data_IF_476555346993
#
_entry.id   IF_476555346993
#
_cell.length_a   1.000
_cell.length_b   1.000
_cell.length_c   1.000
_cell.angle_alpha   90.00
_cell.angle_beta   90.00
_cell.angle_gamma   90.00
#
_symmetry.space_group_name_H-M   'P 1'
#
loop_
_entity.id
_entity.type
_entity.pdbx_description
1 polymer ?
#
# COMPACT_ATOMS: atom_id res chain seq x y z
N UNK A 1 47.15 1.88 -14.34
CA UNK A 1 46.14 3.07 -13.59
C UNK A 1 44.93 2.26 -12.98
N UNK A 2 45.03 2.18 -11.49
CA UNK A 2 43.87 1.89 -10.56
C UNK A 2 42.87 2.51 -10.25
N UNK A 3 41.66 2.09 -10.44
CA UNK A 3 40.86 3.19 -10.18
C UNK A 3 40.30 2.62 -8.70
N UNK A 4 41.41 3.24 -7.94
CA UNK A 4 40.50 3.00 -6.36
C UNK A 4 39.03 3.88 -6.72
N UNK A 5 38.34 3.10 -6.16
CA UNK A 5 36.57 3.19 -5.96
C UNK A 5 36.80 3.74 -4.26
N UNK A 6 36.44 4.97 -4.30
CA UNK A 6 36.27 5.96 -3.08
C UNK A 6 35.22 4.98 -2.22
N UNK A 7 35.48 4.60 -0.97
CA UNK A 7 34.35 3.78 0.10
C UNK A 7 33.30 5.04 0.04
N UNK A 8 32.04 4.12 -0.42
CA UNK A 8 30.82 5.29 -0.34
C UNK A 8 31.02 5.79 2.00
N UNK A 9 30.62 6.97 1.72
CA UNK A 9 30.50 7.30 3.25
C UNK A 9 29.14 6.70 3.91
N UNK A 10 30.24 5.85 4.96
CA UNK A 10 29.67 5.05 5.62
C UNK A 10 28.52 5.99 6.55
N UNK A 11 27.65 5.69 6.41
CA UNK A 11 26.24 6.30 7.30
C UNK A 11 26.24 6.17 8.25
N UNK A 12 26.91 7.65 8.85
CA UNK A 12 26.51 7.80 10.76
C UNK A 12 25.60 6.95 11.31
N UNK A 13 25.88 6.03 11.89
CA UNK A 13 24.99 5.29 12.95
C UNK A 13 24.24 6.35 13.83
N UNK A 14 23.12 7.18 13.75
CA UNK A 14 22.54 8.46 14.61
C UNK A 14 21.22 7.62 15.34
N UNK A 15 21.97 7.85 16.71
CA UNK A 15 21.36 7.22 17.73
C UNK A 15 20.46 8.28 18.77
N UNK A 16 19.23 8.59 18.79
CA UNK A 16 18.28 9.38 19.58
C UNK A 16 18.70 8.86 20.59
N UNK A 17 18.42 9.45 22.11
CA UNK A 17 18.29 9.23 23.85
C UNK A 17 17.02 9.92 24.02
N UNK A 18 16.14 9.52 24.08
CA UNK A 18 14.95 10.06 24.45
C UNK A 18 14.76 10.12 26.09
N UNK A 19 15.07 11.47 26.47
CA UNK A 19 15.16 11.86 28.02
C UNK A 19 14.49 12.79 28.13
N UNK A 20 13.20 12.54 28.22
CA UNK A 20 12.13 13.77 28.70
C UNK A 20 12.15 14.50 29.73
N UNK A 21 12.25 13.93 31.11
CA UNK A 21 12.31 13.92 32.59
C UNK A 21 14.34 14.58 32.58
N UNK A 22 14.97 14.94 32.00
CA UNK A 22 16.47 15.05 32.28
C UNK A 22 17.06 14.10 33.40
N UNK A 23 16.93 12.99 32.94
CA UNK A 23 17.71 12.17 34.19
C UNK A 23 18.77 11.80 33.98
N UNK A 24 19.59 11.19 35.02
CA UNK A 24 21.18 11.34 34.90
C UNK A 24 21.49 9.62 33.96
N UNK A 25 21.89 10.27 32.82
CA UNK A 25 22.12 8.88 31.68
C UNK A 25 23.79 8.64 32.28
N UNK A 26 24.43 8.97 33.68
CA UNK A 26 25.35 7.94 33.73
C UNK A 26 26.78 7.60 33.00
N UNK A 27 26.72 8.85 32.10
CA UNK A 27 27.98 8.30 31.16
C UNK A 27 28.09 7.99 30.24
N UNK A 28 26.47 7.12 29.79
CA UNK A 28 25.77 6.25 28.66
C UNK A 28 26.06 7.56 27.20
N UNK A 29 26.14 8.95 27.08
CA UNK A 29 26.18 9.43 25.94
C UNK A 29 27.51 9.05 25.22
N UNK A 30 28.31 9.40 26.21
CA UNK A 30 30.26 8.96 26.10
C UNK A 30 30.02 7.94 25.65
N UNK A 31 29.97 6.92 26.61
CA UNK A 31 30.03 5.74 26.42
C UNK A 31 29.73 5.34 24.69
N UNK A 32 28.69 5.69 24.64
CA UNK A 32 28.08 5.38 23.16
C UNK A 32 28.71 6.08 22.07
N UNK A 33 29.13 6.91 22.44
CA UNK A 33 30.16 8.19 21.43
C UNK A 33 31.26 7.12 20.94
N UNK A 34 31.72 6.11 22.18
CA UNK A 34 33.42 5.74 22.19
C UNK A 34 33.09 4.31 21.42
N UNK A 35 31.89 3.92 21.36
CA UNK A 35 31.61 2.56 20.21
C UNK A 35 31.15 3.39 18.70
N UNK A 36 31.34 4.38 18.64
CA UNK A 36 31.10 5.26 17.28
C UNK A 36 30.04 6.00 16.86
N UNK A 37 29.20 5.94 17.98
CA UNK A 37 27.50 6.31 17.56
C UNK A 37 27.33 7.83 17.44
N UNK A 38 26.95 8.27 17.13
CA UNK A 38 26.56 10.05 16.29
C UNK A 38 24.90 9.99 17.48
N UNK A 39 25.26 10.05 18.72
CA UNK A 39 24.36 10.66 20.06
C UNK A 39 23.89 11.56 20.03
N UNK A 40 22.36 12.00 19.72
CA UNK A 40 21.39 12.59 19.98
C UNK A 40 20.55 12.32 21.24
N UNK A 41 20.52 13.15 22.53
CA UNK A 41 19.80 13.08 23.54
C UNK A 41 18.63 14.22 23.01
N UNK A 42 17.58 13.96 23.66
CA UNK A 42 15.77 14.78 23.80
C UNK A 42 15.59 14.99 25.58
N UNK A 43 15.59 16.24 25.81
CA UNK A 43 15.39 16.61 27.27
C UNK A 43 13.79 17.21 27.43
N UNK A 44 12.76 16.63 26.32
CA UNK A 44 11.82 16.66 26.45
C UNK A 44 10.91 16.45 25.27
N UNK A 45 9.38 15.93 25.62
CA UNK A 45 8.49 15.00 24.65
C UNK A 45 8.66 16.11 23.15
N UNK A 46 8.40 17.03 22.75
CA UNK A 46 8.65 18.42 21.89
C UNK A 46 9.51 18.14 21.24
N UNK A 47 10.99 17.96 21.58
CA UNK A 47 12.20 17.80 20.98
C UNK A 47 12.42 16.29 20.33
N UNK A 48 11.84 15.36 21.23
CA UNK A 48 12.08 13.63 21.03
C UNK A 48 11.32 13.51 19.99
N UNK A 49 9.86 14.08 19.51
CA UNK A 49 9.17 14.55 18.20
C UNK A 49 10.45 14.79 16.96
N UNK A 50 10.86 15.99 17.61
CA UNK A 50 11.30 16.43 16.27
C UNK A 50 12.72 15.73 16.07
N UNK A 51 13.68 15.08 17.34
CA UNK A 51 14.44 13.91 16.52
C UNK A 51 14.10 13.00 15.97
N UNK A 52 12.84 12.22 16.32
CA UNK A 52 12.18 11.29 15.70
C UNK A 52 11.95 11.75 13.66
N UNK A 53 11.42 12.54 13.99
CA UNK A 53 11.08 12.86 12.38
C UNK A 53 12.73 13.26 11.30
N UNK A 54 13.91 13.00 12.05
CA UNK A 54 15.21 12.97 11.27
C UNK A 54 15.30 11.80 10.92
N UNK A 55 16.76 11.39 9.95
CA UNK A 55 17.47 10.02 9.76
C UNK A 55 17.89 9.69 11.41
N UNK A 56 17.21 8.82 11.80
CA UNK A 56 18.53 7.93 13.15
C UNK A 56 18.24 6.38 12.16
N UNK A 57 19.56 5.93 13.34
CA UNK A 57 19.57 4.26 13.09
C UNK A 57 18.71 3.48 14.27
N UNK A 58 18.80 3.71 15.21
CA UNK A 58 18.32 3.24 16.39
C UNK A 58 17.54 4.21 17.52
N UNK A 59 16.76 3.56 18.30
CA UNK A 59 16.43 4.87 19.71
C UNK A 59 16.31 4.04 20.90
N UNK A 60 16.63 4.86 21.91
CA UNK A 60 16.85 4.75 22.95
C UNK A 60 15.73 5.10 24.08
N UNK A 61 14.74 4.73 24.31
CA UNK A 61 13.69 5.32 25.15
C UNK A 61 13.69 4.99 26.76
N UNK A 62 14.16 5.73 27.75
CA UNK A 62 14.38 5.97 28.79
C UNK A 62 13.35 6.50 29.33
N UNK A 63 12.89 6.07 30.73
CA UNK A 63 12.06 5.21 31.10
C UNK A 63 10.88 6.48 31.38
N UNK A 64 9.62 5.41 31.02
CA UNK A 64 8.37 5.96 31.59
C UNK A 64 8.46 5.80 32.56
N UNK A 65 8.15 6.90 33.54
CA UNK A 65 6.84 6.35 34.76
C UNK A 65 5.83 5.98 34.19
N UNK A 66 5.30 5.29 33.96
CA UNK A 66 4.00 4.97 34.09
C UNK A 66 3.00 5.15 35.22
N UNK A 67 2.73 6.36 35.07
CA UNK A 67 1.97 6.65 36.43
C UNK A 67 0.89 6.05 35.69
N UNK A 68 -0.16 6.06 36.68
CA UNK A 68 -1.76 5.54 36.19
C UNK A 68 -2.58 6.50 35.43
N UNK A 69 -2.07 7.46 35.37
CA UNK A 69 -2.51 8.62 34.44
C UNK A 69 -2.18 8.54 32.97
N UNK A 70 -1.37 7.69 32.61
CA UNK A 70 -1.03 7.17 31.19
C UNK A 70 -0.74 8.30 29.91
N UNK A 71 -0.76 9.28 29.95
CA UNK A 71 -1.07 9.92 29.06
C UNK A 71 0.21 10.18 27.78
N UNK A 72 1.22 10.63 28.35
CA UNK A 72 2.68 11.47 28.09
C UNK A 72 2.89 10.16 27.01
N UNK A 73 2.94 8.94 26.70
CA UNK A 73 3.47 8.23 25.95
C UNK A 73 2.67 8.23 24.90
N UNK A 74 1.27 7.86 24.91
CA UNK A 74 0.80 7.39 24.08
C UNK A 74 0.81 8.50 22.59
N UNK A 75 1.08 9.84 23.17
CA UNK A 75 1.70 10.98 22.14
C UNK A 75 2.60 10.51 21.30
N UNK A 76 3.44 9.52 21.36
CA UNK A 76 4.46 8.99 21.12
C UNK A 76 4.25 7.50 20.09
N UNK A 77 2.85 7.00 20.58
CA UNK A 77 2.83 5.84 19.62
C UNK A 77 2.63 6.26 17.99
N UNK A 78 2.21 7.09 17.71
CA UNK A 78 1.56 7.14 16.23
C UNK A 78 3.26 7.71 15.84
N UNK A 79 4.60 7.68 16.22
CA UNK A 79 5.79 7.63 15.72
C UNK A 79 6.50 6.29 16.17
N UNK A 80 5.89 5.54 16.98
CA UNK A 80 6.42 3.87 16.78
C UNK A 80 5.33 3.05 15.80
N UNK A 81 4.63 3.72 14.65
CA UNK A 81 3.97 3.47 13.74
C UNK A 81 4.97 2.31 12.49
N UNK A 82 4.37 1.61 12.22
CA UNK A 82 5.06 0.85 11.28
C UNK A 82 6.09 1.32 10.45
N UNK A 83 5.45 2.70 9.83
CA UNK A 83 6.44 3.60 9.15
C UNK A 83 7.04 3.70 9.05
N UNK A 84 7.85 4.00 10.13
CA UNK A 84 9.27 4.66 10.91
C UNK A 84 9.67 3.23 11.67
N UNK A 85 10.55 2.68 10.62
CA UNK A 85 11.34 1.67 10.84
C UNK A 85 12.70 1.36 11.82
N UNK A 86 12.17 2.30 12.99
CA UNK A 86 13.35 2.76 13.71
C UNK A 86 13.49 1.45 14.94
N UNK A 87 14.84 0.71 15.37
CA UNK A 87 14.60 -0.06 16.19
C UNK A 87 14.48 0.32 17.31
N UNK A 88 14.14 0.10 18.47
CA UNK A 88 14.02 0.68 19.63
C UNK A 88 14.50 -0.06 20.99
N UNK A 89 14.86 0.72 22.20
CA UNK A 89 15.48 -0.22 22.93
C UNK A 89 15.20 0.82 24.27
N UNK A 90 14.65 -0.29 24.93
CA UNK A 90 13.40 0.34 25.66
C UNK A 90 14.37 0.21 27.35
N UNK A 91 14.61 0.99 27.60
CA UNK A 91 15.18 0.82 29.85
C UNK A 91 14.18 1.91 30.59
N UNK A 92 13.13 0.32 31.48
CA UNK A 92 12.10 0.79 32.09
C UNK A 92 12.62 1.40 33.50
N UNK A 93 12.05 2.10 34.02
CA UNK A 93 12.20 2.22 35.47
C UNK A 93 11.85 1.40 36.37
N UNK A 94 12.66 1.47 37.48
CA UNK A 94 12.84 -0.03 38.60
C UNK A 94 11.55 -0.84 39.32
N UNK A 95 10.80 0.13 38.49
CA UNK A 95 9.30 -0.65 39.96
C UNK A 95 8.15 -0.41 38.40
N UNK A 96 8.44 -0.55 37.36
CA UNK A 96 7.73 -0.55 35.93
C UNK A 96 7.09 -2.31 35.77
N UNK A 97 6.01 -2.45 35.76
CA UNK A 97 5.52 -3.92 35.61
C UNK A 97 5.95 -4.18 34.15
N UNK A 98 7.15 -4.95 33.81
CA UNK A 98 7.22 -5.49 32.17
C UNK A 98 6.42 -6.10 31.52
N UNK A 99 4.88 -6.56 32.30
CA UNK A 99 4.20 -7.41 31.30
C UNK A 99 3.10 -5.87 30.80
N UNK A 100 3.27 -4.52 31.23
CA UNK A 100 2.51 -3.51 30.49
C UNK A 100 3.44 -3.29 29.36
N UNK A 101 4.38 -3.55 29.05
CA UNK A 101 5.33 -2.77 28.49
C UNK A 101 5.28 -3.95 27.12
N UNK A 102 5.52 -4.79 27.33
CA UNK A 102 5.10 -5.89 26.48
C UNK A 102 4.31 -6.14 25.52
N UNK A 103 2.85 -5.95 25.89
CA UNK A 103 1.54 -5.69 25.67
C UNK A 103 1.48 -4.36 24.40
N UNK A 104 1.87 -3.73 25.05
CA UNK A 104 2.41 -2.22 24.16
C UNK A 104 2.72 -2.21 22.65
N UNK A 105 4.40 -2.62 22.79
CA UNK A 105 5.53 -2.34 21.59
C UNK A 105 5.15 -4.40 20.70
N UNK A 106 4.21 -5.70 21.17
CA UNK A 106 3.80 -6.19 20.67
C UNK A 106 2.76 -5.54 19.68
N UNK A 107 2.27 -4.54 19.69
CA UNK A 107 0.95 -4.02 19.17
C UNK A 107 1.29 -2.97 18.30
N UNK A 108 2.79 -2.26 18.36
CA UNK A 108 3.06 -1.98 17.61
C UNK A 108 4.14 -1.89 16.21
N UNK A 109 4.07 -3.25 15.78
CA UNK A 109 4.96 -4.00 14.75
C UNK A 109 6.32 -3.40 14.87
N UNK A 110 6.83 -2.91 16.03
CA UNK A 110 8.16 -1.87 16.15
C UNK A 110 9.15 -2.88 16.35
N UNK A 111 10.51 -2.76 15.84
CA UNK A 111 11.65 -3.62 16.48
C UNK A 111 11.83 -3.42 17.62
N UNK A 112 11.45 -3.63 19.30
CA UNK A 112 11.92 -2.96 20.10
C UNK A 112 12.90 -4.54 20.96
N UNK A 113 13.36 -3.78 22.23
CA UNK A 113 14.10 -4.63 22.80
C UNK A 113 13.94 -4.14 24.51
N UNK A 114 14.75 -4.42 25.32
CA UNK A 114 14.47 -3.79 26.87
C UNK A 114 15.73 -4.07 27.36
N UNK A 115 16.43 -3.60 28.26
CA UNK A 115 17.55 -3.58 29.18
C UNK A 115 16.76 -2.86 30.93
N UNK A 116 17.09 -4.14 31.61
CA UNK A 116 16.82 -3.90 32.88
C UNK A 116 17.16 -2.67 33.97
N UNK A 117 18.53 -2.56 33.60
CA UNK A 117 18.91 -1.56 34.02
C UNK A 117 20.35 -0.69 33.40
N UNK A 118 19.64 0.59 33.35
CA UNK A 118 20.56 1.90 32.99
C UNK A 118 22.22 1.70 32.87
N UNK A 119 22.65 0.79 33.73
CA UNK A 119 23.83 0.83 34.36
C UNK A 119 25.05 -0.06 33.74
N UNK A 120 24.29 -0.77 33.00
CA UNK A 120 25.10 -2.02 32.22
C UNK A 120 25.19 -1.57 30.87
N UNK A 121 26.20 -0.65 30.51
CA UNK A 121 26.85 -0.16 29.11
C UNK A 121 27.06 -1.18 28.38
N UNK A 122 27.69 -2.29 28.62
CA UNK A 122 28.17 -3.14 27.83
C UNK A 122 26.42 -4.03 27.16
N UNK A 123 26.14 -4.11 28.20
CA UNK A 123 24.37 -5.15 27.99
C UNK A 123 23.49 -4.20 26.69
N UNK A 124 23.57 -2.63 26.94
CA UNK A 124 22.54 -1.81 26.13
C UNK A 124 23.36 -2.05 24.81
N UNK A 125 24.82 -1.97 24.46
CA UNK A 125 25.58 -2.04 23.21
C UNK A 125 25.22 -3.46 22.88
N UNK A 126 25.26 -4.72 23.05
CA UNK A 126 24.90 -5.86 22.95
C UNK A 126 23.82 -5.82 22.41
N UNK A 127 22.69 -5.53 22.97
CA UNK A 127 21.34 -5.10 22.35
C UNK A 127 21.06 -4.17 21.77
N UNK A 128 21.55 -3.16 21.41
CA UNK A 128 21.28 -2.18 20.52
C UNK A 128 21.64 -2.78 18.97
N UNK A 129 23.54 -3.56 19.35
CA UNK A 129 24.09 -4.37 18.07
C UNK A 129 23.08 -5.40 17.80
N UNK A 130 22.34 -6.07 18.54
CA UNK A 130 21.37 -7.35 18.08
C UNK A 130 20.08 -7.11 17.45
N UNK A 131 19.51 -5.55 18.11
CA UNK A 131 18.22 -5.06 17.44
C UNK A 131 18.70 -4.41 15.80
N UNK A 132 19.90 -3.68 15.53
CA UNK A 132 20.69 -3.63 14.16
C UNK A 132 20.17 -4.77 13.24
N UNK A 133 21.08 -6.06 13.70
CA UNK A 133 20.80 -7.14 13.09
C UNK A 133 20.35 -7.90 12.76
N UNK A 134 19.03 -7.59 13.64
CA UNK A 134 17.44 -8.02 13.49
C UNK A 134 16.65 -7.54 12.24
N UNK A 135 16.94 -6.02 12.40
CA UNK A 135 16.27 -4.82 11.82
C UNK A 135 16.89 -5.18 10.19
N UNK A 136 17.96 -5.50 10.16
CA UNK A 136 18.84 -5.79 8.76
C UNK A 136 18.12 -6.98 8.40
N UNK A 137 17.56 -8.23 9.02
CA UNK A 137 17.36 -9.35 8.61
C UNK A 137 15.92 -8.76 7.80
N UNK A 138 15.34 -8.59 8.62
CA UNK A 138 13.76 -8.11 8.56
C UNK A 138 13.35 -7.91 7.16
N UNK A 139 14.18 -6.61 6.75
CA UNK A 139 14.23 -5.64 5.65
C UNK A 139 14.81 -6.61 4.54
N UNK A 140 15.68 -7.23 4.12
CA UNK A 140 16.86 -8.05 3.89
C UNK A 140 15.20 -8.88 3.07
N UNK A 141 14.59 -9.80 4.40
CA UNK A 141 13.48 -10.75 4.14
C UNK A 141 12.84 -10.07 3.28
N UNK A 142 11.97 -8.72 3.47
CA UNK A 142 10.95 -8.10 3.22
C UNK A 142 11.18 -7.69 1.81
N UNK A 143 12.36 -7.42 1.47
CA UNK A 143 12.87 -7.30 0.05
C UNK A 143 12.88 -8.20 -0.60
N UNK A 144 13.28 -9.38 -0.54
CA UNK A 144 13.40 -10.91 -0.93
C UNK A 144 12.06 -11.23 -1.26
N UNK A 145 10.88 -10.86 -0.67
CA UNK A 145 9.59 -11.01 -0.68
C UNK A 145 8.74 -10.56 -1.21
N UNK A 146 9.18 -8.94 -1.52
CA UNK A 146 8.60 -8.13 -2.72
C UNK A 146 9.02 -8.14 -3.90
N UNK A 147 10.91 -8.97 -3.64
CA UNK A 147 10.98 -9.21 -5.52
C UNK A 147 10.68 -10.74 -5.90
N UNK A 148 10.18 -11.55 -4.86
CA UNK A 148 9.80 -12.67 -5.32
C UNK A 148 8.12 -12.45 -5.89
N UNK A 149 7.12 -11.80 -5.34
CA UNK A 149 5.93 -11.22 -5.40
C UNK A 149 5.89 -10.43 -6.81
N UNK A 150 7.10 -9.80 -7.18
CA UNK A 150 7.45 -9.11 -8.15
C UNK A 150 7.84 -9.57 -9.47
N UNK A 151 7.72 -11.03 -9.14
CA UNK A 151 8.23 -11.76 -10.51
C UNK A 151 6.71 -12.77 -10.95
N UNK A 152 5.86 -12.83 -9.94
CA UNK A 152 4.74 -13.47 -10.25
C UNK A 152 3.89 -12.07 -10.87
N UNK A 153 3.50 -12.92 -12.06
CA UNK A 153 2.25 -12.28 -13.26
C UNK A 153 1.02 -12.16 -12.56
N UNK A 154 0.34 -12.99 -11.95
CA UNK A 154 -0.96 -13.10 -11.24
C UNK A 154 -1.09 -12.63 -9.54
N UNK A 155 -2.24 -12.13 -9.75
CA UNK A 155 -2.92 -11.62 -8.34
C UNK A 155 -3.33 -13.18 -7.69
N UNK A 156 -2.63 -13.70 -6.59
CA UNK A 156 -3.23 -14.44 -5.63
C UNK A 156 -4.38 -14.60 -5.32
N UNK A 157 -5.17 -13.95 -5.06
CA UNK A 157 -6.79 -14.27 -4.65
C UNK A 157 -7.80 -14.66 -5.70
N UNK A 158 -7.56 -13.92 -7.03
CA UNK A 158 -8.32 -13.88 -8.23
C UNK A 158 -7.50 -14.38 -9.39
N UNK A 159 -5.85 -15.02 -9.34
CA UNK A 159 -5.67 -15.63 -10.30
C UNK A 159 -5.45 -14.72 -11.50
N UNK A 160 -6.07 -13.37 -11.76
CA UNK A 160 -6.05 -12.47 -13.23
C UNK A 160 -4.38 -11.68 -12.81
N UNK A 161 -4.27 -11.29 -13.81
CA UNK A 161 -2.85 -10.70 -14.10
C UNK A 161 -2.94 -9.75 -12.60
N UNK A 162 -2.04 -9.34 -12.37
CA UNK A 162 -1.54 -7.99 -10.93
C UNK A 162 -1.32 -7.10 -11.70
N UNK A 163 -1.75 -5.87 -10.93
CA UNK A 163 -1.19 -4.17 -11.46
C UNK A 163 0.19 -3.83 -12.38
N UNK A 164 0.95 -4.70 -11.84
CA UNK A 164 2.24 -4.68 -12.47
C UNK A 164 2.50 -5.04 -14.28
N UNK A 165 1.89 -6.52 -14.28
CA UNK A 165 1.55 -6.80 -15.42
C UNK A 165 1.14 -5.94 -16.03
N UNK A 166 -0.32 -5.74 -15.45
CA UNK A 166 -1.16 -4.84 -16.32
C UNK A 166 -0.53 -3.85 -16.90
N UNK A 167 0.41 -2.87 -16.19
CA UNK A 167 0.71 -1.59 -16.21
C UNK A 167 2.06 -1.96 -17.84
N UNK A 168 2.57 -3.11 -17.46
CA UNK A 168 3.68 -3.56 -18.82
C UNK A 168 2.67 -3.69 -19.92
N UNK A 169 1.66 -4.37 -20.30
CA UNK A 169 1.03 -4.85 -20.71
C UNK A 169 0.40 -3.48 -21.40
N UNK A 170 -0.09 -2.55 -20.72
CA UNK A 170 -1.01 -1.44 -21.34
C UNK A 170 -0.05 -0.81 -21.86
N UNK A 171 1.24 -0.58 -22.03
CA UNK A 171 1.80 -0.01 -22.59
C UNK A 171 2.44 -0.55 -23.27
N UNK A 172 2.89 -2.11 -23.71
CA UNK A 172 3.29 -2.56 -25.16
C UNK A 172 1.94 -2.99 -25.86
N UNK A 173 0.49 -2.78 -25.42
CA UNK A 173 -0.42 -2.71 -26.27
C UNK A 173 -0.78 -1.07 -27.31
N UNK A 174 -0.15 -0.09 -26.22
CA UNK A 174 -0.77 1.25 -26.51
C UNK A 174 0.35 1.45 -28.08
N UNK A 175 1.92 1.28 -27.40
CA UNK A 175 2.81 0.97 -28.43
C UNK A 175 1.93 0.48 -29.37
N UNK A 176 1.88 -0.61 -29.62
CA UNK A 176 1.10 -1.83 -30.81
C UNK A 176 -0.21 -1.00 -31.52
N UNK A 177 -0.79 -0.35 -30.82
CA UNK A 177 -1.83 0.16 -31.02
C UNK A 177 -1.75 1.44 -32.17
N UNK A 178 -0.82 2.28 -31.43
CA UNK A 178 -0.32 3.57 -32.18
C UNK A 178 0.51 3.09 -33.87
N UNK A 179 1.28 1.95 -33.38
CA UNK A 179 2.02 1.64 -34.28
C UNK A 179 1.46 1.19 -35.75
N UNK A 180 0.44 -0.09 -35.52
CA UNK A 180 -0.69 -0.20 -36.34
C UNK A 180 -1.83 0.51 -36.96
N UNK A 181 -1.81 1.57 -35.94
CA UNK A 181 -3.60 2.36 -36.41
C UNK A 181 -4.69 1.46 -35.92
N UNK A 182 -4.34 0.61 -35.25
CA UNK A 182 -5.60 -0.28 -34.56
C UNK A 182 -5.84 0.35 -33.26
N UNK A 183 -7.71 0.10 -33.06
CA UNK A 183 -8.16 0.55 -31.76
C UNK A 183 -7.93 0.08 -30.80
N UNK A 184 -7.64 0.38 -29.77
CA UNK A 184 -7.26 -0.23 -28.12
C UNK A 184 -8.40 0.58 -27.26
N UNK A 185 -8.97 -0.30 -25.95
CA UNK A 185 -9.53 0.09 -25.07
C UNK A 185 -9.26 -0.48 -24.02
N UNK A 186 -9.76 0.69 -23.22
CA UNK A 186 -9.08 0.45 -21.56
C UNK A 186 -10.56 0.11 -21.07
N UNK A 187 -10.49 -0.58 -20.22
CA UNK A 187 -11.89 -0.59 -19.03
C UNK A 187 -11.34 -1.06 -17.69
N UNK A 188 -12.04 0.29 -17.01
CA UNK A 188 -11.54 0.20 -15.52
C UNK A 188 -12.88 -0.28 -14.84
N UNK A 189 -12.65 -1.33 -13.42
CA UNK A 189 -13.64 -1.34 -12.89
C UNK A 189 -13.67 -1.41 -11.36
N UNK A 190 -14.80 -1.01 -10.94
CA UNK A 190 -14.53 -1.25 -9.60
C UNK A 190 -15.78 -1.75 -8.46
N UNK A 191 -15.83 -2.48 -7.72
CA UNK A 191 -17.06 -3.34 -7.01
C UNK A 191 -17.57 -2.00 -6.19
N UNK A 192 -18.96 -2.05 -6.44
CA UNK A 192 -19.81 -0.95 -5.51
C UNK A 192 -19.51 -1.55 -3.91
N UNK A 193 -19.80 -0.48 -3.07
CA UNK A 193 -19.66 -0.66 -1.62
C UNK A 193 -19.08 -1.68 -1.47
N UNK A 194 -18.20 -2.53 -2.11
CA UNK A 194 -17.34 -3.76 -1.49
C UNK A 194 -17.08 -3.27 -0.14
N UNK A 195 -16.41 -2.69 0.41
CA UNK A 195 -16.22 -2.45 1.98
C UNK A 195 -16.78 -2.83 2.77
N UNK A 196 -18.67 -2.54 2.84
CA UNK A 196 -20.13 -2.73 3.11
C UNK A 196 -19.60 -4.09 2.96
N UNK A 197 -19.47 -4.83 2.05
CA UNK A 197 -19.52 -6.52 2.07
C UNK A 197 -18.47 -6.54 3.02
N UNK A 198 -17.26 -6.45 3.22
CA UNK A 198 -16.46 -6.87 4.34
C UNK A 198 -16.77 -6.43 5.24
N UNK A 199 -17.15 -5.48 5.83
CA UNK A 199 -17.60 -4.81 7.05
C UNK A 199 -18.98 -5.80 7.99
N UNK A 200 -19.61 -5.63 7.04
CA UNK A 200 -21.23 -6.99 7.47
C UNK A 200 -20.80 -8.19 7.33
N UNK A 201 -19.51 -8.80 7.01
CA UNK A 201 -19.95 -10.54 6.64
C UNK A 201 -18.07 -10.92 7.42
N UNK A 202 -17.78 -11.55 6.94
CA UNK A 202 -16.30 -12.58 7.34
C UNK A 202 -15.58 -11.75 6.51
N UNK A 203 -14.06 -11.79 6.22
CA UNK A 203 -13.08 -11.83 5.24
C UNK A 203 -13.24 -12.55 4.37
N UNK A 204 -13.69 -13.83 4.40
CA UNK A 204 -14.08 -14.73 3.60
C UNK A 204 -15.18 -14.06 2.22
N UNK A 205 -15.71 -13.91 2.36
CA UNK A 205 -17.12 -13.14 1.71
C UNK A 205 -16.79 -11.73 1.00
N UNK A 206 -15.88 -11.18 1.07
CA UNK A 206 -15.13 -10.31 0.04
C UNK A 206 -14.18 -11.24 -0.88
N UNK A 207 -13.03 -12.41 -0.36
CA UNK A 207 -12.98 -13.23 -1.25
C UNK A 207 -13.10 -14.01 -2.42
N UNK A 208 -14.57 -14.35 -1.88
CA UNK A 208 -15.69 -14.99 -2.47
C UNK A 208 -16.06 -13.72 -3.67
N UNK A 209 -16.59 -12.47 -3.39
CA UNK A 209 -16.79 -11.75 -4.28
C UNK A 209 -15.63 -11.74 -5.33
N UNK A 210 -14.35 -10.87 -4.72
CA UNK A 210 -13.39 -11.14 -5.72
C UNK A 210 -13.11 -12.06 -6.91
N UNK A 211 -13.26 -13.50 -6.48
CA UNK A 211 -13.34 -14.08 -6.80
C UNK A 211 -14.46 -14.36 -8.14
N UNK A 212 -14.95 -13.93 -7.67
CA UNK A 212 -16.76 -14.86 -8.55
C UNK A 212 -16.23 -13.01 -9.66
N UNK A 213 -16.31 -12.37 -9.53
CA UNK A 213 -15.75 -11.05 -9.93
C UNK A 213 -14.72 -11.99 -11.44
N UNK A 214 -13.71 -12.01 -10.81
CA UNK A 214 -12.60 -12.39 -11.70
C UNK A 214 -13.10 -13.69 -13.04
N UNK A 215 -13.90 -14.69 -12.26
CA UNK A 215 -14.23 -15.42 -13.09
C UNK A 215 -15.18 -14.71 -13.87
N UNK A 216 -16.46 -14.29 -13.83
CA UNK A 216 -17.19 -13.70 -14.91
C UNK A 216 -15.93 -12.12 -15.82
N UNK A 217 -15.26 -11.92 -15.33
CA UNK A 217 -14.28 -11.53 -16.76
C UNK A 217 -13.79 -12.07 -16.92
N UNK A 218 -13.29 -13.04 -17.11
CA UNK A 218 -12.56 -14.38 -17.71
C UNK A 218 -13.81 -15.13 -19.02
N UNK A 219 -15.08 -15.46 -18.38
CA UNK A 219 -15.84 -15.29 -19.46
C UNK A 219 -15.86 -14.36 -20.00
N UNK A 220 -15.92 -13.23 -19.75
CA UNK A 220 -16.71 -11.90 -20.52
C UNK A 220 -15.60 -11.70 -21.50
N UNK A 221 -14.37 -11.76 -21.64
CA UNK A 221 -13.20 -11.25 -22.91
C UNK A 221 -12.37 -12.65 -23.79
N UNK A 222 -12.45 -12.44 -24.92
CA UNK A 222 -11.37 -12.86 -25.52
C UNK A 222 -9.70 -13.65 -25.03
N UNK A 223 -9.17 -14.43 -25.48
CA UNK A 223 -8.09 -15.14 -25.05
C UNK A 223 -6.40 -14.13 -25.32
N UNK A 224 -7.28 -12.80 -26.24
CA UNK A 224 -6.13 -11.67 -26.46
C UNK A 224 -6.35 -10.27 -25.83
N UNK A 225 -7.65 -10.76 -25.01
CA UNK A 225 -7.59 -9.40 -24.03
C UNK A 225 -6.88 -9.86 -22.52
N UNK A 226 -6.73 -9.06 -22.12
CA UNK A 226 -5.84 -9.34 -20.41
C UNK A 226 -6.64 -8.48 -19.10
N UNK A 227 -6.89 -9.62 -18.66
CA UNK A 227 -7.69 -9.18 -17.33
C UNK A 227 -7.29 -9.39 -16.28
N UNK A 228 -6.81 -7.70 -15.82
CA UNK A 228 -5.98 -7.91 -14.28
C UNK A 228 -7.18 -7.25 -12.94
N UNK A 229 -6.41 -7.55 -11.89
CA UNK A 229 -6.77 -7.03 -10.41
C UNK A 229 -5.51 -5.83 -10.01
N UNK A 230 -5.58 -4.55 -10.13
CA UNK A 230 -5.08 -3.47 -9.99
C UNK A 230 -5.49 -2.89 -8.76
N UNK A 231 -5.78 -3.09 -7.78
CA UNK A 231 -6.18 -2.68 -6.44
C UNK A 231 -7.27 -3.65 -5.82
N UNK A 232 -7.78 -3.11 -4.65
CA UNK A 232 -8.19 -3.68 -3.51
C UNK A 232 -9.77 -4.56 -4.22
N UNK A 233 -10.62 -3.69 -4.58
CA UNK A 233 -11.72 -4.15 -5.26
C UNK A 233 -12.17 -3.28 -7.05
N UNK A 234 -10.64 -3.01 -6.99
CA UNK A 234 -9.86 -2.26 -8.79
C UNK A 234 -10.05 -3.49 -9.77
N UNK A 235 -10.59 -3.86 -10.72
CA UNK A 235 -9.99 -4.55 -11.76
C UNK A 235 -9.41 -3.79 -13.23
N UNK A 236 -9.09 -4.32 -13.86
CA UNK A 236 -8.98 -3.58 -15.68
C UNK A 236 -8.87 -4.79 -16.61
N UNK A 237 -9.13 -4.07 -17.85
CA UNK A 237 -9.28 -5.40 -19.02
C UNK A 237 -8.50 -4.07 -19.96
N UNK A 238 -7.99 -4.78 -20.58
CA UNK A 238 -7.12 -4.28 -22.09
C UNK A 238 -7.49 -5.12 -23.27
N UNK A 239 -8.55 -4.57 -23.94
CA UNK A 239 -8.85 -4.92 -25.42
C UNK A 239 -8.16 -4.61 -26.44
N UNK A 240 -7.24 -5.21 -26.67
CA UNK A 240 -6.63 -5.06 -28.18
C UNK A 240 -7.90 -4.96 -29.20
N UNK A 241 -7.42 -3.92 -30.16
CA UNK A 241 -7.96 -3.88 -31.31
C UNK A 241 -9.68 -4.13 -31.29
N UNK A 242 -10.05 -3.13 -30.51
CA UNK A 242 -11.59 -2.79 -29.73
C UNK A 242 -11.79 -1.14 -29.85
N UNK A 243 -13.21 -1.07 -30.31
CA UNK A 243 -13.32 -0.14 -30.51
C UNK A 243 -14.62 0.86 -29.58
N UNK A 244 -14.83 1.91 -29.02
CA UNK A 244 -15.57 2.18 -28.18
C UNK A 244 -17.10 1.51 -28.34
N UNK A 245 -17.99 1.12 -29.13
CA UNK A 245 -19.36 0.53 -29.33
C UNK A 245 -18.56 -0.95 -28.62
N UNK A 246 -17.56 -1.80 -29.42
CA UNK A 246 -17.16 -2.93 -28.69
C UNK A 246 -16.68 -3.18 -27.13
N UNK A 247 -16.35 -2.03 -26.85
CA UNK A 247 -16.13 -2.13 -25.65
C UNK A 247 -17.42 -2.09 -24.56
N UNK A 248 -18.04 -0.85 -24.65
CA UNK A 248 -19.53 -1.08 -24.26
C UNK A 248 -20.05 -2.46 -24.31
N UNK A 249 -20.28 -3.09 -25.47
CA UNK A 249 -20.25 -4.89 -25.49
C UNK A 249 -20.17 -5.20 -24.19
N UNK A 250 -18.65 -5.37 -24.29
CA UNK A 250 -17.89 -6.08 -23.54
C UNK A 250 -18.49 -5.93 -22.04
N UNK A 251 -18.29 -4.26 -21.39
CA UNK A 251 -19.01 -4.08 -20.40
C UNK A 251 -20.37 -4.17 -19.97
N UNK A 252 -21.39 -4.11 -21.07
CA UNK A 252 -22.49 -4.71 -20.38
C UNK A 252 -23.07 -6.06 -20.64
N UNK A 253 -22.15 -6.95 -21.39
CA UNK A 253 -22.48 -8.50 -21.01
C UNK A 253 -21.86 -8.75 -19.42
N UNK A 254 -20.35 -8.22 -19.00
CA UNK A 254 -19.95 -8.34 -17.71
C UNK A 254 -20.75 -7.64 -16.71
N UNK A 255 -21.49 -7.29 -16.60
CA UNK A 255 -22.56 -7.01 -15.69
C UNK A 255 -23.52 -7.66 -15.65
N UNK A 256 -24.37 -7.55 -17.17
CA UNK A 256 -25.44 -8.63 -17.19
C UNK A 256 -24.98 -10.02 -16.97
N UNK A 257 -23.76 -10.56 -16.35
CA UNK A 257 -23.13 -11.51 -16.29
C UNK A 257 -23.43 -11.99 -14.81
N UNK A 258 -22.63 -10.58 -14.14
CA UNK A 258 -22.21 -10.03 -12.51
C UNK A 258 -23.91 -10.60 -12.12
N UNK A 259 -24.83 -10.11 -12.41
CA UNK A 259 -25.85 -10.16 -11.80
C UNK A 259 -26.71 -11.35 -11.92
N UNK A 260 -26.21 -12.46 -12.86
CA UNK A 260 -27.34 -13.07 -13.14
C UNK A 260 -26.33 -14.63 -12.18
N UNK A 261 -24.89 -13.94 -11.66
CA UNK A 261 -23.94 -15.48 -11.31
C UNK A 261 -24.80 -15.64 -9.81
N UNK A 262 -25.32 -17.38 -10.28
CA UNK A 262 -25.62 -18.18 -9.15
C UNK A 262 -25.26 -18.37 -7.46
N UNK A 263 -23.67 -17.89 -7.78
CA UNK A 263 -22.52 -17.27 -6.52
C UNK A 263 -23.39 -16.26 -5.69
N UNK A 264 -24.05 -15.41 -6.51
CA UNK A 264 -24.50 -14.22 -5.95
C UNK A 264 -25.65 -14.55 -5.71
N UNK A 265 -26.87 -14.75 -6.16
CA UNK A 265 -28.26 -15.11 -6.15
C UNK A 265 -28.55 -16.30 -4.58
N UNK A 266 -27.42 -17.14 -4.14
CA UNK A 266 -27.90 -17.78 -3.45
C UNK A 266 -26.61 -17.64 -1.92
N UNK A 267 -26.30 -16.27 -2.37
CA UNK A 267 -25.36 -15.93 -1.24
C UNK A 267 -26.52 -14.69 -0.18
N UNK A 268 -26.39 -14.40 0.74
CA UNK A 268 -26.60 -12.98 1.49
C UNK A 268 -25.45 -11.70 1.12
N UNK A 269 -24.72 -12.18 0.31
CA UNK A 269 -24.04 -11.36 -0.22
C UNK A 269 -25.21 -10.25 -1.28
N UNK A 270 -25.11 -9.15 -0.82
CA UNK A 270 -26.60 -8.32 -1.62
C UNK A 270 -25.87 -8.03 -3.12
N UNK A 271 -26.26 -8.43 -4.31
CA UNK A 271 -26.23 -8.57 -5.32
C UNK A 271 -25.00 -7.28 -5.64
N UNK A 272 -23.81 -8.51 -6.25
CA UNK A 272 -22.63 -7.70 -6.82
C UNK A 272 -23.18 -6.45 -7.66
N UNK A 273 -22.45 -5.77 -8.03
CA UNK A 273 -22.47 -4.60 -8.51
C UNK A 273 -21.02 -3.86 -8.94
N UNK A 274 -20.89 -3.08 -10.06
CA UNK A 274 -19.86 -2.72 -10.76
C UNK A 274 -19.58 -1.71 -11.34
N UNK A 275 -19.13 -0.67 -10.81
CA UNK A 275 -19.02 0.28 -12.14
C UNK A 275 -17.79 0.38 -12.98
N UNK A 276 -18.46 1.23 -13.96
CA UNK A 276 -17.48 0.75 -15.10
C UNK A 276 -16.67 2.06 -16.06
N UNK A 277 -15.60 2.22 -15.88
CA UNK A 277 -15.15 3.65 -16.93
C UNK A 277 -14.19 2.98 -17.98
N UNK A 278 -14.95 3.55 -19.95
CA UNK A 278 -13.83 3.07 -20.70
C UNK A 278 -13.33 4.23 -20.95
N UNK A 279 -12.04 4.33 -21.79
CA UNK A 279 -11.66 5.08 -22.72
C UNK A 279 -10.65 4.12 -23.91
N UNK A 280 -10.60 4.66 -25.14
CA UNK A 280 -10.60 4.44 -26.37
C UNK A 280 -9.24 5.05 -26.90
N UNK A 281 -8.30 4.81 -27.85
CA UNK A 281 -7.06 5.38 -28.21
C UNK A 281 -8.20 5.94 -29.86
N UNK A 282 -7.97 7.21 -29.97
CA UNK A 282 -8.32 7.48 -31.56
C UNK A 282 -7.34 7.61 -32.31
N UNK A 283 -7.75 7.93 -33.80
CA UNK A 283 -6.79 7.99 -34.54
C UNK A 283 -6.05 9.20 -34.69
N UNK A 284 -6.23 10.19 -33.86
CA UNK A 284 -5.29 11.35 -33.21
C UNK A 284 -4.08 10.99 -32.53
N UNK A 285 -4.19 9.81 -32.01
CA UNK A 285 -3.06 8.89 -30.66
C UNK A 285 -3.34 9.76 -29.43
N UNK A 286 -4.09 9.01 -28.73
CA UNK A 286 -3.47 9.50 -26.91
C UNK A 286 -1.73 9.62 -26.94
N UNK A 287 -1.47 10.52 -26.14
CA UNK A 287 -0.11 10.83 -26.20
C UNK A 287 1.14 9.91 -25.48
N UNK A 288 0.34 9.12 -24.58
CA UNK A 288 1.01 7.45 -23.90
C UNK A 288 -0.15 6.84 -23.08
N UNK A 289 0.41 5.57 -23.11
CA UNK A 289 -0.75 4.90 -21.75
C UNK A 289 -1.31 5.30 -21.04
N UNK A 290 -0.48 5.96 -20.25
CA UNK A 290 -0.91 7.10 -18.78
C UNK A 290 -2.14 7.90 -19.07
N UNK A 291 -2.30 8.69 -20.16
CA UNK A 291 -3.33 9.39 -20.68
C UNK A 291 -4.98 8.66 -20.66
N UNK A 292 -4.48 7.22 -21.63
CA UNK A 292 -5.89 6.47 -21.46
C UNK A 292 -6.54 6.30 -20.12
N UNK A 293 -5.35 5.97 -19.36
CA UNK A 293 -5.62 5.43 -17.69
C UNK A 293 -6.69 6.18 -17.22
N UNK A 294 -5.64 7.75 -17.13
CA UNK A 294 -6.20 8.62 -16.75
C UNK A 294 -8.17 8.95 -16.85
N UNK A 295 -7.86 8.98 -18.46
CA UNK A 295 -9.47 8.49 -19.26
C UNK A 295 -10.38 7.77 -18.56
N UNK A 296 -10.01 6.79 -18.93
CA UNK A 296 -10.49 5.52 -18.35
C UNK A 296 -10.80 5.83 -16.92
N UNK A 297 -10.12 6.38 -15.96
CA UNK A 297 -10.27 6.60 -14.68
C UNK A 297 -11.62 8.00 -14.33
N UNK A 298 -11.58 8.85 -15.22
CA UNK A 298 -11.99 10.01 -15.15
C UNK A 298 -13.61 9.41 -15.43
N UNK A 299 -13.94 8.40 -16.54
CA UNK A 299 -15.16 8.41 -17.09
C UNK A 299 -15.91 7.00 -15.83
N UNK A 300 -14.42 6.34 -15.31
CA UNK A 300 -14.94 5.26 -13.84
C UNK A 300 -15.70 6.09 -12.69
N UNK A 301 -14.83 7.52 -12.58
CA UNK A 301 -15.47 8.66 -11.50
C UNK A 301 -16.97 8.70 -11.49
N UNK A 302 -17.00 9.63 -13.14
CA UNK A 302 -18.41 10.06 -13.53
C UNK A 302 -19.52 8.36 -13.60
N UNK A 303 -19.32 7.47 -13.38
CA UNK A 303 -20.32 6.38 -13.46
C UNK A 303 -20.36 6.07 -11.89
N UNK A 304 -19.12 6.41 -11.66
CA UNK A 304 -19.53 5.97 -9.63
C UNK A 304 -20.54 7.05 -9.69
N UNK A 305 -20.68 8.50 -9.49
CA UNK A 305 -21.06 9.91 -9.33
C UNK A 305 -22.71 9.47 -9.48
N UNK A 306 -23.17 8.89 -11.01
CA UNK A 306 -24.10 8.93 -11.57
C UNK A 306 -25.01 7.64 -10.96
N UNK A 307 -24.27 7.52 -9.57
CA UNK A 307 -25.62 5.93 -8.78
C UNK A 307 -24.65 5.17 -8.92
N UNK A 308 -23.74 4.46 -9.60
CA UNK A 308 -23.08 3.54 -9.49
C UNK A 308 -23.53 2.52 -10.42
N UNK A 309 -22.91 1.14 -10.31
CA UNK A 309 -23.83 0.16 -11.41
C UNK A 309 -24.01 0.60 -13.15
N UNK A 310 -22.86 1.56 -13.63
CA UNK A 310 -23.41 2.00 -14.82
C UNK A 310 -21.79 2.03 -15.65
N UNK A 311 -22.23 1.84 -16.83
CA UNK A 311 -20.93 2.33 -17.94
C UNK A 311 -20.62 3.41 -18.09
N UNK A 312 -19.66 4.33 -17.76
CA UNK A 312 -19.42 5.71 -18.20
C UNK A 312 -18.21 5.65 -19.87
N UNK A 313 -17.97 6.35 -20.64
CA UNK A 313 -16.85 6.44 -21.45
C UNK A 313 -16.62 7.96 -21.81
N UNK A 314 -14.95 7.82 -21.88
CA UNK A 314 -14.10 9.45 -22.34
C UNK A 314 -14.91 9.29 -23.93
N UNK A 315 -14.94 10.01 -24.09
CA UNK A 315 -15.75 10.59 -25.81
C UNK A 315 -13.99 11.43 -26.11
N UNK A 316 -13.45 11.07 -26.95
CA UNK A 316 -12.13 11.46 -27.50
C UNK A 316 -12.33 12.80 -28.56
N UNK A 317 -13.39 13.02 -28.91
CA UNK A 317 -14.02 13.86 -29.93
C UNK A 317 -14.91 15.46 -29.45
N UNK A 318 -15.43 14.90 -28.28
CA UNK A 318 -15.85 15.89 -27.96
C UNK A 318 -15.27 16.25 -26.02
N UNK A 319 -14.17 15.43 -25.81
CA UNK A 319 -13.65 15.40 -24.27
C UNK A 319 -14.10 15.69 -23.80
N UNK A 320 -15.04 15.06 -23.59
CA UNK A 320 -16.05 14.76 -21.85
C UNK A 320 -16.78 13.33 -22.14
N UNK A 321 -16.72 12.86 -20.54
CA UNK A 321 -17.08 11.80 -20.46
C UNK A 321 -19.06 11.44 -20.83
N UNK A 322 -19.01 10.53 -21.10
CA UNK A 322 -20.65 10.27 -21.44
C UNK A 322 -21.07 8.90 -20.46
N UNK A 323 -22.13 8.96 -19.56
CA UNK A 323 -22.87 7.69 -18.78
C UNK A 323 -23.57 7.55 -19.97
N UNK A 324 -23.07 6.22 -20.09
CA UNK A 324 -24.22 5.61 -20.58
C UNK A 324 -25.45 4.81 -20.27
N UNK A 325 -26.63 5.13 -21.20
CA UNK A 325 -28.04 4.68 -20.69
C UNK A 325 -28.72 5.95 -19.12
N UNK A 326 -27.71 7.15 -18.92
CA UNK A 326 -28.28 8.07 -18.75
C UNK A 326 -29.07 8.89 -19.58
N UNK A 327 -30.54 9.69 -19.51
CA UNK A 327 -31.40 10.23 -20.00
C UNK A 327 -30.41 11.61 -20.13
N UNK A 328 -30.08 12.30 -21.02
CA UNK A 328 -29.89 13.84 -20.63
C UNK A 328 -30.87 14.32 -19.61
N UNK A 329 -30.98 14.71 -18.28
CA UNK A 329 -31.31 15.40 -17.77
C UNK A 329 -30.27 16.55 -17.33
N UNK A 330 -29.49 17.83 -18.22
CA UNK A 330 -29.04 18.68 -17.44
C UNK A 330 -29.95 19.45 -17.55
N UNK A 331 -30.30 19.84 -16.07
CA UNK A 331 -30.59 21.14 -15.58
C UNK A 331 -29.36 21.80 -14.67
#
# INVERSE_FOLDING_TARGET
MSNEQQPFPEKRNILAILNHRGENLGGLPDWLHSQGWEVRVSSGLSESKSLLQNEISAAILLPLTLKRDGIEWQSLLPLLSPHHRIPWLVIPWKDAVVGSLSTLLIGSLAVADWVISSESHSEIGFRLDNLLRFEKIVDATRQHTNELESQLVTDHKTGLFNDRHFRTRLREEFERSTRHGSPLALMLLDLDDFKAINDDNTYEFGDIALKTVANVLRESVRNIDIAARIGGDEFALILPTTTIEEALMVAKRFQDSLHKNPAVEDSDIAQLRASVGIATTNKFGGRDSRQLFLQANEALKVSKQYGKNRIAFYDPSTRQVICHGATNKVE
#
